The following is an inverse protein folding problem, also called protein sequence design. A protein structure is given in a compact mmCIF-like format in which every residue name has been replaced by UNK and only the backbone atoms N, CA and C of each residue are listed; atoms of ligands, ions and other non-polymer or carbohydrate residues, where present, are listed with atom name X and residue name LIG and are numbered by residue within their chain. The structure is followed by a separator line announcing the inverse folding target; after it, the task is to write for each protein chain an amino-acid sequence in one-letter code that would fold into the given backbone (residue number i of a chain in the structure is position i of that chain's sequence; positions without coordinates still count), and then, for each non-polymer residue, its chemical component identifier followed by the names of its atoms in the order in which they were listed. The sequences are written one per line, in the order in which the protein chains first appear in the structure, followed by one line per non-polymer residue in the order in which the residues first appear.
data_IF_176293576049
#
_entry.id   IF_176293576049
#
_cell.length_a   1.000
_cell.length_b   1.000
_cell.length_c   1.000
_cell.angle_alpha   90.00
_cell.angle_beta   90.00
_cell.angle_gamma   90.00
#
_symmetry.space_group_name_H-M   'P 1'
#
loop_
_entity.id
_entity.type
_entity.pdbx_description
1 polymer ?
#
# COMPACT_ATOMS: atom_id res chain seq x y z
N UNK A 1 -8.33 -47.27 -9.58
CA UNK A 1 -8.02 -48.28 -9.17
C UNK A 1 -8.98 -49.04 -8.03
N UNK A 2 -10.38 -49.81 -8.65
CA UNK A 2 -11.43 -49.95 -8.00
C UNK A 2 -10.97 -51.14 -7.19
N UNK A 3 -11.63 -50.04 -5.49
CA UNK A 3 -11.16 -50.73 -4.49
C UNK A 3 -12.83 -50.98 -3.75
N UNK A 4 -12.70 -52.41 -4.39
CA UNK A 4 -13.88 -53.44 -3.58
C UNK A 4 -13.90 -54.06 -2.59
N UNK A 5 -14.83 -53.53 -1.91
CA UNK A 5 -14.44 -54.24 -0.56
C UNK A 5 -14.55 -55.73 -0.67
N UNK A 6 -13.93 -56.53 -0.07
CA UNK A 6 -13.65 -57.73 -0.10
C UNK A 6 -15.20 -57.96 0.49
N UNK A 7 -16.31 -58.84 0.05
CA UNK A 7 -17.15 -59.40 0.83
C UNK A 7 -16.90 -60.71 1.83
N UNK A 8 -17.37 -61.11 2.89
CA UNK A 8 -16.96 -62.18 3.36
C UNK A 8 -18.61 -62.94 3.46
N UNK A 9 -17.82 -64.19 3.59
CA UNK A 9 -19.16 -65.38 3.40
C UNK A 9 -19.93 -65.01 5.11
N UNK A 10 -20.72 -65.03 4.84
CA UNK A 10 -22.00 -65.40 5.73
C UNK A 10 -21.97 -66.33 7.02
N UNK A 11 -22.17 -66.17 8.12
CA UNK A 11 -21.79 -67.08 9.45
C UNK A 11 -22.91 -68.45 8.69
N UNK A 12 -24.17 -67.75 8.15
CA UNK A 12 -25.19 -69.01 7.34
C UNK A 12 -25.17 -69.28 6.04
N UNK A 13 -23.94 -68.90 5.81
CA UNK A 13 -23.31 -69.94 4.60
C UNK A 13 -22.28 -71.26 4.87
N UNK A 14 -22.42 -71.29 6.11
CA UNK A 14 -21.53 -72.74 6.81
C UNK A 14 -22.52 -73.55 7.21
N UNK A 15 -22.02 -74.87 7.09
CA UNK A 15 -23.26 -75.49 7.39
C UNK A 15 -23.41 -75.92 9.34
N UNK A 16 -24.84 -75.45 9.77
CA UNK A 16 -25.31 -75.34 10.60
C UNK A 16 -25.58 -76.55 11.43
N UNK A 17 -25.22 -77.66 11.06
CA UNK A 17 -25.53 -79.21 11.23
C UNK A 17 -24.30 -80.54 11.40
N UNK A 18 -22.77 -79.91 11.85
CA UNK A 18 -22.03 -81.11 11.76
C UNK A 18 -22.19 -82.53 12.14
N UNK A 19 -22.99 -82.71 12.38
CA UNK A 19 -23.78 -84.14 12.36
C UNK A 19 -23.95 -84.96 11.48
N UNK A 20 -23.97 -84.18 10.16
CA UNK A 20 -24.57 -84.62 8.57
C UNK A 20 -23.31 -84.56 7.64
N UNK A 21 -22.22 -84.27 8.54
CA UNK A 21 -20.76 -84.03 7.49
C UNK A 21 -20.49 -85.44 7.42
N UNK A 22 -19.79 -85.55 6.56
CA UNK A 22 -18.47 -86.94 7.21
C UNK A 22 -17.63 -86.23 7.14
N UNK A 23 -16.23 -87.12 7.79
CA UNK A 23 -14.96 -86.54 8.94
C UNK A 23 -13.72 -85.59 7.49
N UNK A 24 -13.69 -85.57 6.52
CA UNK A 24 -13.54 -85.40 5.36
C UNK A 24 -13.91 -83.35 5.28
N UNK A 25 -15.13 -83.62 5.28
CA UNK A 25 -15.86 -82.39 5.42
C UNK A 25 -16.00 -81.62 6.28
N UNK A 26 -16.17 -82.27 7.30
CA UNK A 26 -15.99 -81.36 9.08
C UNK A 26 -14.27 -80.80 9.34
N UNK A 27 -13.68 -81.47 8.88
CA UNK A 27 -12.39 -81.06 8.57
C UNK A 27 -11.95 -79.93 7.68
N UNK A 28 -12.34 -80.15 6.48
CA UNK A 28 -12.40 -78.59 5.33
C UNK A 28 -13.09 -77.45 5.25
N UNK A 29 -14.63 -78.43 6.44
CA UNK A 29 -15.55 -76.77 7.03
C UNK A 29 -14.62 -75.97 7.34
N UNK A 30 -14.25 -76.90 8.97
CA UNK A 30 -13.20 -75.86 9.87
C UNK A 30 -11.96 -75.40 9.31
N UNK A 31 -11.09 -75.87 8.23
CA UNK A 31 -9.97 -75.06 7.65
C UNK A 31 -10.58 -73.57 6.95
N UNK A 32 -11.72 -74.06 6.34
CA UNK A 32 -12.10 -72.51 5.22
C UNK A 32 -12.99 -71.41 6.62
N UNK A 33 -13.64 -71.92 7.59
CA UNK A 33 -13.97 -70.92 8.31
C UNK A 33 -12.47 -70.44 9.31
N UNK A 34 -11.65 -71.00 9.77
CA UNK A 34 -10.55 -70.80 10.37
C UNK A 34 -9.35 -69.30 9.30
N UNK A 35 -10.02 -69.53 7.82
CA UNK A 35 -9.02 -68.57 6.99
C UNK A 35 -9.97 -67.58 6.96
N UNK A 36 -11.30 -67.86 6.69
CA UNK A 36 -11.84 -66.54 6.98
C UNK A 36 -11.99 -65.71 8.05
N UNK A 37 -12.42 -66.14 9.01
CA UNK A 37 -11.74 -65.39 10.75
C UNK A 37 -10.47 -64.82 10.63
N UNK A 38 -9.23 -65.60 10.09
CA UNK A 38 -8.35 -65.16 10.08
C UNK A 38 -7.83 -63.66 9.25
N UNK A 39 -8.35 -63.80 8.05
CA UNK A 39 -8.92 -62.68 6.71
C UNK A 39 -9.43 -61.70 7.58
N UNK A 40 -10.57 -61.67 7.82
CA UNK A 40 -11.48 -61.11 8.80
C UNK A 40 -10.96 -60.31 9.19
N UNK A 41 -10.16 -60.59 10.49
CA UNK A 41 -9.39 -60.56 11.52
C UNK A 41 -8.09 -59.15 11.18
N UNK A 42 -7.82 -59.56 10.09
CA UNK A 42 -6.74 -58.87 9.77
C UNK A 42 -6.83 -57.99 8.65
N UNK A 43 -8.41 -57.83 7.98
CA UNK A 43 -9.05 -56.74 7.49
C UNK A 43 -9.61 -55.87 8.49
N UNK A 44 -10.44 -56.00 9.52
CA UNK A 44 -10.97 -55.47 10.24
C UNK A 44 -9.57 -54.17 10.91
N UNK A 45 -8.38 -55.27 11.21
CA UNK A 45 -7.47 -54.65 11.97
C UNK A 45 -6.99 -53.47 10.70
N UNK A 46 -6.99 -53.93 9.66
CA UNK A 46 -6.49 -52.91 8.78
C UNK A 46 -7.68 -51.33 8.53
N UNK A 47 -8.61 -51.58 8.76
CA UNK A 47 -9.60 -50.62 9.03
C UNK A 47 -9.88 -49.88 10.11
N UNK A 48 -9.32 -50.43 11.37
CA UNK A 48 -8.98 -49.77 12.05
C UNK A 48 -7.64 -48.61 11.96
N UNK A 49 -6.92 -49.14 11.76
CA UNK A 49 -5.61 -48.03 11.41
C UNK A 49 -5.83 -47.16 10.51
N UNK A 50 -6.86 -47.89 9.25
CA UNK A 50 -7.12 -46.25 8.14
C UNK A 50 -8.16 -45.66 8.59
N UNK A 51 -8.65 -46.18 9.81
CA UNK A 51 -9.60 -44.86 10.21
C UNK A 51 -9.18 -44.01 11.05
N UNK A 52 -7.90 -44.63 11.83
CA UNK A 52 -7.46 -43.91 12.77
C UNK A 52 -6.28 -42.45 12.21
N UNK A 53 -5.86 -43.30 10.95
CA UNK A 53 -4.93 -42.15 10.07
C UNK A 53 -5.82 -41.35 9.72
N UNK A 54 -7.06 -41.70 9.00
CA UNK A 54 -7.85 -40.50 8.83
C UNK A 54 -8.05 -39.48 9.85
N UNK A 55 -8.94 -40.14 10.93
CA UNK A 55 -9.09 -39.07 11.87
C UNK A 55 -7.89 -38.15 12.18
N UNK A 56 -6.60 -39.03 12.38
CA UNK A 56 -5.45 -37.69 12.45
C UNK A 56 -5.20 -36.69 11.49
N UNK A 57 -5.24 -37.57 10.18
CA UNK A 57 -5.30 -36.26 9.14
C UNK A 57 -6.59 -35.27 9.08
N UNK A 58 -7.91 -35.62 9.54
CA UNK A 58 -8.92 -34.31 10.04
C UNK A 58 -8.25 -33.40 10.75
N UNK A 59 -7.80 -33.62 11.56
CA UNK A 59 -7.20 -33.12 13.17
C UNK A 59 -6.43 -32.24 12.66
N UNK A 60 -5.34 -32.56 11.91
CA UNK A 60 -4.28 -31.74 11.47
C UNK A 60 -4.85 -30.96 10.50
N UNK A 61 -5.65 -31.32 9.00
CA UNK A 61 -6.40 -30.26 8.41
C UNK A 61 -7.17 -29.00 9.11
N UNK A 62 -7.81 -29.64 10.04
CA UNK A 62 -8.74 -28.70 10.73
C UNK A 62 -7.81 -27.72 11.68
N UNK A 63 -6.40 -28.00 12.12
CA UNK A 63 -5.81 -27.57 12.97
C UNK A 63 -4.68 -25.97 11.96
N UNK A 64 -4.60 -27.11 10.64
CA UNK A 64 -3.78 -25.67 9.34
C UNK A 64 -5.16 -24.93 9.21
N UNK A 65 -6.50 -25.42 8.91
CA UNK A 65 -7.12 -24.66 8.16
C UNK A 65 -7.82 -23.37 9.11
N UNK A 66 -7.38 -23.15 11.13
CA UNK A 66 -7.63 -22.72 11.73
C UNK A 66 -6.64 -21.39 11.20
N UNK A 67 -5.08 -22.17 11.43
CA UNK A 67 -4.35 -21.24 11.08
C UNK A 67 -3.94 -20.42 10.41
N UNK A 68 -4.34 -20.78 9.00
CA UNK A 68 -4.50 -20.21 7.67
C UNK A 68 -5.81 -18.87 7.99
N UNK A 69 -7.02 -19.52 8.33
CA UNK A 69 -7.98 -18.55 8.61
C UNK A 69 -7.38 -17.01 9.70
N UNK A 70 -7.05 -17.86 10.54
CA UNK A 70 -6.08 -16.47 11.30
C UNK A 70 -5.34 -15.75 10.61
N UNK A 71 -4.24 -16.27 9.83
CA UNK A 71 -3.73 -15.29 9.37
C UNK A 71 -4.52 -14.62 8.49
N UNK A 72 -5.28 -15.03 7.70
CA UNK A 72 -5.81 -14.48 6.53
C UNK A 72 -6.48 -13.13 7.44
N UNK A 73 -7.45 -13.22 8.65
CA UNK A 73 -7.78 -12.37 9.51
C UNK A 73 -6.96 -11.15 9.79
N UNK A 74 -5.73 -11.50 10.14
CA UNK A 74 -4.46 -10.69 10.18
C UNK A 74 -3.97 -9.69 8.99
N UNK A 75 -3.96 -10.23 7.92
CA UNK A 75 -3.45 -9.56 6.56
C UNK A 75 -4.95 -8.76 5.99
N UNK A 76 -6.27 -8.85 6.62
CA UNK A 76 -7.21 -8.15 6.01
C UNK A 76 -7.53 -7.31 7.14
N UNK A 77 -7.07 -7.18 8.52
CA UNK A 77 -6.53 -5.61 9.26
C UNK A 77 -5.86 -4.75 8.59
N UNK A 78 -4.28 -5.18 8.48
CA UNK A 78 -3.19 -5.08 8.16
C UNK A 78 -3.37 -4.38 6.28
N UNK A 79 -4.11 -4.81 5.98
CA UNK A 79 -4.64 -4.14 4.17
C UNK A 79 -5.49 -2.84 5.08
N UNK A 80 -6.66 -3.45 5.63
CA UNK A 80 -7.24 -1.77 6.25
C UNK A 80 -6.33 -0.82 6.84
N UNK A 81 -5.34 -0.98 7.68
CA UNK A 81 -4.33 -0.13 8.39
C UNK A 81 -3.89 0.76 7.19
N UNK A 82 -3.44 -0.08 6.16
CA UNK A 82 -2.31 0.55 5.18
C UNK A 82 -3.40 1.14 3.94
N UNK A 83 -4.06 0.64 3.99
CA UNK A 83 -5.32 1.69 3.27
C UNK A 83 -5.38 3.12 3.98
N UNK A 84 -5.61 3.07 5.36
CA UNK A 84 -6.09 4.41 5.86
C UNK A 84 -4.71 4.96 5.76
N UNK A 85 -3.51 4.75 5.78
CA UNK A 85 -1.99 5.34 6.07
C UNK A 85 -2.37 5.96 4.52
N UNK A 86 -2.81 4.95 3.40
CA UNK A 86 -2.36 5.66 2.22
C UNK A 86 -3.18 7.16 1.70
N UNK A 87 -4.46 6.98 2.11
CA UNK A 87 -5.29 7.98 2.37
C UNK A 87 -5.01 9.23 3.18
N UNK A 88 -4.39 9.22 4.46
CA UNK A 88 -3.73 10.23 5.28
C UNK A 88 -2.37 9.96 4.50
N UNK A 89 -1.58 9.92 3.99
CA UNK A 89 -0.27 9.99 2.86
C UNK A 89 -0.79 10.90 1.81
N UNK A 90 -1.96 10.57 0.84
CA UNK A 90 -2.54 11.56 -0.28
C UNK A 90 -2.96 13.11 0.19
N UNK A 91 -3.75 12.93 1.41
CA UNK A 91 -3.93 14.16 2.21
C UNK A 91 -3.00 15.13 2.33
N UNK A 92 -2.19 14.64 2.70
CA UNK A 92 -1.36 15.38 3.35
C UNK A 92 -0.52 15.81 2.22
N UNK A 93 -0.40 15.19 1.27
CA UNK A 93 0.52 15.78 0.05
C UNK A 93 -0.24 16.49 -0.78
N UNK A 94 -1.48 16.52 -0.65
CA UNK A 94 -2.47 17.46 -1.61
C UNK A 94 -2.45 19.02 -0.36
N UNK A 95 -2.45 19.12 1.13
CA UNK A 95 -2.22 19.78 2.07
C UNK A 95 -0.68 20.76 1.36
N UNK A 96 0.09 19.89 1.34
CA UNK A 96 1.54 20.71 1.42
C UNK A 96 1.79 21.22 0.01
N UNK A 97 0.70 20.82 -0.73
CA UNK A 97 0.84 21.20 -2.06
C UNK A 97 0.49 22.63 -1.95
N UNK A 98 -0.65 22.29 -1.48
CA UNK A 98 -1.30 23.97 -1.16
C UNK A 98 -0.56 24.88 -0.40
N UNK A 99 0.43 24.31 0.41
CA UNK A 99 1.13 25.22 1.09
C UNK A 99 2.10 25.97 0.63
N UNK A 100 2.70 24.94 -0.06
CA UNK A 100 3.65 25.17 -1.32
C UNK A 100 3.40 26.17 -2.57
N UNK A 101 2.02 25.89 -3.40
CA UNK A 101 1.35 27.19 -4.02
C UNK A 101 1.38 28.27 -3.25
N UNK A 102 0.66 28.50 -1.96
CA UNK A 102 0.42 29.74 -1.20
C UNK A 102 1.95 30.70 -0.71
N UNK A 103 3.05 29.63 -0.61
CA UNK A 103 4.41 30.24 -0.49
C UNK A 103 5.09 30.83 -1.25
N UNK A 104 5.24 30.53 -2.64
CA UNK A 104 5.63 30.52 -3.57
C UNK A 104 4.61 31.87 -4.17
N UNK A 105 3.63 31.57 -4.11
CA UNK A 105 2.63 33.07 -4.08
C UNK A 105 3.53 34.39 -3.73
N UNK A 106 3.19 34.32 -2.18
CA UNK A 106 3.65 35.24 -1.26
C UNK A 106 5.14 35.36 -1.26
N UNK A 107 5.77 34.45 -2.00
CA UNK A 107 7.57 34.79 -2.23
C UNK A 107 7.51 35.82 -3.52
N UNK A 108 6.56 35.26 -4.62
CA UNK A 108 6.92 36.50 -6.14
C UNK A 108 6.13 37.62 -5.77
N UNK A 109 5.23 37.78 -4.53
CA UNK A 109 4.43 39.02 -4.13
C UNK A 109 5.65 40.05 -3.14
N UNK A 110 6.31 39.49 -2.25
CA UNK A 110 7.44 39.92 -1.77
C UNK A 110 8.60 40.29 -2.33
N UNK A 111 8.85 39.42 -3.81
CA UNK A 111 10.07 39.95 -4.56
C UNK A 111 9.78 41.07 -5.21
N UNK A 112 7.98 41.45 -6.14
CA UNK A 112 7.83 42.17 -6.73
C UNK A 112 7.95 43.66 -5.73
N UNK A 113 7.32 43.50 -4.45
CA UNK A 113 8.21 44.31 -3.74
C UNK A 113 9.08 44.79 -3.51
N UNK A 114 10.05 44.51 -3.15
CA UNK A 114 11.29 44.59 -3.64
C UNK A 114 12.00 44.92 -4.47
N UNK A 115 12.01 44.02 -5.84
CA UNK A 115 11.75 45.04 -7.04
C UNK A 115 11.56 46.54 -7.33
N UNK A 116 10.14 46.93 -6.49
CA UNK A 116 9.04 47.90 -6.47
C UNK A 116 10.17 49.18 -5.66
N UNK A 117 10.63 49.01 -4.58
CA UNK A 117 11.47 49.63 -3.67
C UNK A 117 12.81 50.00 -4.32
N UNK A 118 13.19 48.72 -4.40
CA UNK A 118 14.68 49.31 -5.25
C UNK A 118 14.44 50.12 -6.16
N UNK A 119 13.78 50.05 -7.51
CA UNK A 119 13.30 51.09 -8.23
C UNK A 119 13.22 52.95 -7.78
N UNK A 120 12.34 52.82 -6.68
CA UNK A 120 12.41 53.62 -5.97
C UNK A 120 13.67 54.49 -5.29
N UNK A 121 14.35 53.35 -4.80
CA UNK A 121 15.85 53.74 -4.34
C UNK A 121 16.68 54.49 -5.53
N UNK A 122 16.55 53.77 -6.65
CA UNK A 122 17.72 54.11 -7.72
C UNK A 122 16.95 55.51 -8.21
N UNK A 123 15.63 55.57 -9.00
CA UNK A 123 15.03 57.10 -8.88
C UNK A 123 15.48 57.98 -7.94
N UNK A 124 15.54 57.40 -6.62
CA UNK A 124 15.86 58.76 -5.90
C UNK A 124 17.29 59.14 -6.07
N UNK A 125 18.15 58.13 -6.11
CA UNK A 125 19.38 58.16 -5.95
C UNK A 125 20.26 58.62 -7.03
N UNK A 126 19.39 58.45 -8.57
CA UNK A 126 19.89 59.32 -9.74
C UNK A 126 19.35 60.87 -9.41
N UNK A 127 18.08 61.06 -8.69
CA UNK A 127 17.98 62.48 -8.50
C UNK A 127 19.07 63.62 -7.49
N UNK A 128 19.62 62.47 -6.83
CA UNK A 128 20.06 63.21 -5.77
C UNK A 128 21.43 63.25 -6.65
N UNK A 129 22.00 62.50 -7.03
CA UNK A 129 23.36 62.61 -7.94
C UNK A 129 23.66 64.22 -8.86
N UNK A 130 22.12 64.25 -9.08
CA UNK A 130 21.97 64.91 -10.27
C UNK A 130 21.90 66.45 -9.63
N UNK A 131 20.92 66.44 -8.53
CA UNK A 131 20.83 68.19 -7.47
C UNK A 131 22.60 68.18 -6.90
N UNK A 132 23.51 67.23 -6.40
CA UNK A 132 24.80 67.15 -5.99
C UNK A 132 25.13 68.17 -7.10
N UNK A 133 25.44 67.11 -7.94
CA UNK A 133 26.29 68.90 -9.10
C UNK A 133 25.50 69.60 -9.87
N UNK A 134 24.74 69.86 -9.00
CA UNK A 134 23.74 70.93 -10.11
C UNK A 134 23.51 71.91 -8.72
N UNK A 135 24.13 72.54 -7.87
CA UNK A 135 23.59 72.99 -6.76
C UNK A 135 22.37 74.46 -7.13
N UNK A 136 21.30 74.13 -7.35
CA UNK A 136 20.38 75.13 -7.73
C UNK A 136 19.33 75.22 -7.00
N UNK A 137 18.16 76.19 -6.38
CA UNK A 137 17.42 75.72 -5.33
C UNK A 137 16.31 74.48 -6.03
N UNK A 138 16.30 74.84 -7.55
CA UNK A 138 15.29 74.01 -8.18
C UNK A 138 15.71 72.64 -7.97
N UNK A 139 16.52 71.84 -7.94
CA UNK A 139 17.11 71.10 -7.55
C UNK A 139 16.76 70.15 -6.38
N UNK A 140 16.95 71.53 -5.19
CA UNK A 140 16.44 70.92 -4.14
C UNK A 140 15.32 70.34 -3.81
N UNK A 141 14.05 71.37 -4.87
CA UNK A 141 12.81 70.95 -4.56
C UNK A 141 12.70 69.71 -5.54
N UNK A 142 13.39 69.24 -6.58
CA UNK A 142 13.16 67.78 -7.32
C UNK A 142 13.17 66.38 -6.12
N UNK A 143 14.96 66.81 -5.44
CA UNK A 143 15.15 65.64 -4.07
C UNK A 143 14.00 66.06 -3.13
N UNK A 144 13.49 67.35 -2.96
CA UNK A 144 12.40 66.62 -1.57
C UNK A 144 11.23 65.86 -2.46
N UNK A 145 10.82 66.58 -3.67
CA UNK A 145 9.92 66.11 -4.08
C UNK A 145 9.75 64.24 -4.38
N UNK A 146 10.95 63.68 -4.75
CA UNK A 146 11.85 62.68 -4.90
C UNK A 146 11.53 61.63 -3.70
N UNK A 147 12.03 62.51 -2.62
CA UNK A 147 12.03 61.92 -0.87
C UNK A 147 10.31 61.72 -0.56
N UNK A 148 9.93 62.59 -0.67
CA UNK A 148 8.46 62.55 -0.60
C UNK A 148 7.87 61.25 -1.18
N UNK A 149 8.13 61.25 -2.57
CA UNK A 149 7.31 60.31 -3.37
C UNK A 149 7.94 58.87 -2.97
N UNK A 150 9.49 58.89 -2.66
CA UNK A 150 10.19 57.56 -2.23
C UNK A 150 9.10 57.38 -0.56
N UNK A 151 8.56 58.35 -0.05
CA UNK A 151 8.26 57.99 1.33
C UNK A 151 6.50 58.28 1.70
N UNK A 152 6.24 58.57 0.43
CA UNK A 152 4.39 58.24 0.72
C UNK A 152 3.80 57.19 -0.56
N UNK A 153 4.99 56.86 -1.53
CA UNK A 153 4.23 55.87 -2.49
C UNK A 153 3.87 54.76 -1.69
N UNK A 154 2.76 54.60 -1.76
CA UNK A 154 2.47 52.86 -1.38
C UNK A 154 2.61 51.85 -1.93
N UNK A 155 3.59 51.33 -1.52
CA UNK A 155 4.18 50.16 -2.88
C UNK A 155 3.08 49.10 -3.65
N UNK A 156 1.69 48.98 -2.30
CA UNK A 156 0.66 48.46 -3.13
C UNK A 156 0.19 49.14 -4.45
N UNK A 157 0.36 50.34 -4.90
CA UNK A 157 -0.46 51.31 -5.98
C UNK A 157 0.63 50.77 -7.20
N UNK A 158 2.04 50.64 -7.37
CA UNK A 158 2.84 50.28 -8.37
C UNK A 158 3.09 48.58 -8.34
N UNK A 159 2.32 47.54 -7.78
CA UNK A 159 2.28 46.65 -8.23
C UNK A 159 1.49 46.51 -8.81
N UNK A 160 0.32 47.00 -9.26
CA UNK A 160 -0.88 47.06 -9.89
C UNK A 160 -0.66 47.53 -11.32
N UNK A 161 0.66 47.89 -11.23
CA UNK A 161 0.66 48.64 -12.98
C UNK A 161 1.91 47.80 -13.75
N UNK A 162 2.64 46.67 -12.61
CA UNK A 162 3.53 45.93 -13.54
C UNK A 162 3.05 44.17 -13.40
N UNK A 163 1.97 43.58 -12.81
CA UNK A 163 1.12 42.73 -12.99
C UNK A 163 0.45 42.07 -14.90
N UNK A 164 0.83 43.48 -15.39
CA UNK A 164 0.26 43.70 -16.87
C UNK A 164 2.05 42.58 -17.77
N UNK A 165 2.70 42.66 -17.42
CA UNK A 165 4.01 41.98 -17.86
C UNK A 165 4.93 41.31 -16.84
N UNK A 166 4.28 40.03 -17.01
CA UNK A 166 4.93 38.64 -16.00
C UNK A 166 4.65 37.59 -17.57
N UNK A 167 5.95 37.64 -18.54
CA UNK A 167 6.63 36.33 -19.07
C UNK A 167 6.06 35.34 -18.48
N UNK A 168 5.75 34.02 -18.98
CA UNK A 168 6.21 32.64 -18.32
C UNK A 168 7.42 32.09 -18.26
N UNK A 169 8.18 32.12 -17.76
CA UNK A 169 9.90 31.62 -17.83
C UNK A 169 9.16 29.70 -17.07
N UNK A 170 9.00 28.75 -17.69
CA UNK A 170 8.64 27.81 -17.17
C UNK A 170 9.77 26.78 -16.59
N UNK A 171 10.18 26.67 -15.18
CA UNK A 171 10.97 25.79 -14.93
C UNK A 171 10.07 24.90 -13.88
N UNK A 172 9.20 23.89 -14.58
CA UNK A 172 8.82 22.94 -13.99
C UNK A 172 9.82 21.16 -13.48
N UNK A 173 10.85 21.93 -12.52
CA UNK A 173 11.58 20.79 -12.81
C UNK A 173 10.93 19.63 -11.33
N UNK A 174 9.72 20.30 -10.98
CA UNK A 174 9.63 19.21 -9.45
C UNK A 174 7.95 18.71 -10.39
N UNK A 175 7.91 18.43 -12.14
CA UNK A 175 6.53 17.75 -12.27
C UNK A 175 7.06 16.24 -12.97
N UNK A 176 8.33 16.24 -12.47
CA UNK A 176 8.79 14.95 -13.32
C UNK A 176 9.37 13.58 -12.01
N UNK A 177 8.64 13.66 -11.06
CA UNK A 177 8.53 12.56 -10.02
C UNK A 177 6.95 11.65 -10.45
N UNK A 178 7.09 10.99 -11.64
CA UNK A 178 6.09 10.44 -11.90
C UNK A 178 5.60 9.30 -10.95
N UNK A 179 4.47 9.19 -10.36
CA UNK A 179 4.62 7.85 -9.25
C UNK A 179 4.33 6.45 -10.03
N UNK A 180 4.68 6.16 -11.81
CA UNK A 180 5.12 4.98 -12.16
C UNK A 180 6.84 4.64 -11.18
N UNK A 181 7.30 5.97 -10.88
CA UNK A 181 8.76 5.54 -10.52
C UNK A 181 8.90 4.95 -9.47
N UNK A 182 8.36 5.06 -8.30
CA UNK A 182 8.56 4.46 -7.07
C UNK A 182 8.03 3.36 -6.84
N UNK A 183 7.31 2.15 -7.91
CA UNK A 183 7.16 0.92 -7.59
C UNK A 183 8.39 0.14 -8.46
N UNK A 184 9.13 1.33 -9.37
CA UNK A 184 10.41 0.53 -10.12
C UNK A 184 11.23 0.42 -9.34
N UNK A 185 11.74 1.35 -8.01
CA UNK A 185 13.12 1.69 -7.05
C UNK A 185 12.74 0.35 -6.22
N UNK A 186 11.33 -0.30 -5.88
CA UNK A 186 11.03 -1.61 -5.18
C UNK A 186 11.26 -2.48 -5.55
N UNK A 187 11.09 -2.72 -6.49
CA UNK A 187 11.65 -3.75 -7.72
C UNK A 187 13.51 -3.89 -7.95
N UNK A 188 13.77 -3.12 -8.21
CA UNK A 188 15.63 -3.10 -8.77
C UNK A 188 16.35 -3.46 -7.10
N UNK A 189 15.93 -2.99 -6.18
CA UNK A 189 16.32 -2.89 -4.36
C UNK A 189 16.33 -4.63 -3.87
N UNK A 190 15.98 -5.25 -5.31
CA UNK A 190 15.78 -7.15 -4.09
C UNK A 190 16.41 -7.82 -5.13
N UNK A 191 17.52 -7.25 -6.03
CA UNK A 191 18.38 -8.05 -6.85
C UNK A 191 19.85 -8.29 -5.45
#
# INVERSE_FOLDING_TARGET
MADGFKEYRSVGEFPLHIQTLNREELEATYQDIRQEYKRLSISRGQLVRRQTEAKTKVKTLKHSLANVSSALDTLSRDKETLQKSLAHSVQLQGSIRTERDQLSSSVRDLKQQLDATAGLLDEFENVYEEVKDNKSLGGFWRLLQAAKRLLTTDISQLMMKRADVVVEDDENDFLKEDQASINRSLLDNRG
#
